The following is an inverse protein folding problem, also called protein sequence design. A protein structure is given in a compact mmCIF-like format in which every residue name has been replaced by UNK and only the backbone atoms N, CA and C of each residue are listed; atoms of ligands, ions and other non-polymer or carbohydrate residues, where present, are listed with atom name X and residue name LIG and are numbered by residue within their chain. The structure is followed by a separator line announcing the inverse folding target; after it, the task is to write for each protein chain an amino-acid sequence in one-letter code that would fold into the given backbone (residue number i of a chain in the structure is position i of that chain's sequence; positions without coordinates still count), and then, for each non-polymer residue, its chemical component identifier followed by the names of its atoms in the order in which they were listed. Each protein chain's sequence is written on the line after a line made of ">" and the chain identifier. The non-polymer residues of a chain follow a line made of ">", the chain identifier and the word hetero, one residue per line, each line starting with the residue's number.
data_IF_180519469284
#
_entry.id   IF_180519469284
#
_cell.length_a   1.000
_cell.length_b   1.000
_cell.length_c   1.000
_cell.angle_alpha   90.00
_cell.angle_beta   90.00
_cell.angle_gamma   90.00
#
_symmetry.space_group_name_H-M   'P 1'
#
loop_
_entity.id
_entity.type
_entity.pdbx_description
1 polymer ?
#
# COMPACT_ATOMS: atom_id res chain seq x y z
N UNK A 1 -68.96 18.61 20.94
CA UNK A 1 -69.17 17.66 22.11
C UNK A 1 -68.46 16.93 22.84
N UNK A 2 -67.85 17.70 24.02
CA UNK A 2 -66.76 17.00 24.77
C UNK A 2 -67.04 16.17 25.21
N UNK A 3 -66.39 15.21 25.15
CA UNK A 3 -65.80 13.73 26.30
C UNK A 3 -64.87 14.14 26.90
N UNK A 4 -64.81 14.26 28.22
CA UNK A 4 -64.00 14.73 29.42
C UNK A 4 -64.09 13.26 30.13
N UNK A 5 -62.92 12.97 30.80
CA UNK A 5 -62.61 12.69 32.53
C UNK A 5 -63.07 11.51 32.68
N UNK A 6 -62.39 10.53 33.93
CA UNK A 6 -62.12 10.76 34.95
C UNK A 6 -60.75 10.12 35.57
N UNK A 7 -59.78 10.48 35.92
CA UNK A 7 -58.75 9.91 36.31
C UNK A 7 -58.49 9.49 37.78
N UNK A 8 -58.31 8.04 38.03
CA UNK A 8 -58.26 7.18 39.33
C UNK A 8 -57.24 6.90 39.75
N UNK A 9 -56.16 6.82 40.22
CA UNK A 9 -55.87 7.49 41.65
C UNK A 9 -55.78 6.52 42.88
N UNK A 10 -54.53 6.51 43.33
CA UNK A 10 -54.23 5.85 44.45
C UNK A 10 -53.71 4.32 45.20
N UNK A 11 -53.06 4.51 46.17
CA UNK A 11 -52.47 3.63 46.79
C UNK A 11 -51.58 2.54 46.54
N UNK A 12 -50.61 2.60 46.93
CA UNK A 12 -49.33 1.25 47.11
C UNK A 12 -49.26 1.07 48.42
N UNK A 13 -48.93 -0.33 48.39
CA UNK A 13 -48.05 -1.00 49.79
C UNK A 13 -46.59 -1.34 49.64
N UNK A 14 -45.47 -1.50 50.20
CA UNK A 14 -44.74 -2.53 50.20
C UNK A 14 -45.07 -3.84 51.05
N UNK A 15 -44.49 -4.56 50.76
CA UNK A 15 -43.39 -5.94 51.27
C UNK A 15 -42.76 -7.24 51.26
N UNK A 16 -41.20 -6.86 50.63
CA UNK A 16 -40.79 -8.69 50.85
C UNK A 16 -41.29 -9.62 51.39
N UNK A 17 -41.04 -10.58 49.64
CA UNK A 17 -40.70 -12.05 50.49
C UNK A 17 -40.76 -13.42 50.11
N UNK A 18 -40.16 -14.11 48.87
CA UNK A 18 -39.81 -15.67 49.00
C UNK A 18 -38.80 -15.41 47.80
N UNK A 19 -37.66 -15.87 48.30
CA UNK A 19 -36.65 -17.15 47.26
C UNK A 19 -36.78 -18.36 46.00
N UNK A 20 -36.43 -18.34 45.18
CA UNK A 20 -36.38 -19.39 44.58
C UNK A 20 -35.26 -19.59 43.54
N UNK A 21 -34.03 -20.23 43.36
CA UNK A 21 -33.48 -21.15 42.28
C UNK A 21 -33.60 -20.44 40.52
N UNK A 22 -32.51 -20.11 40.45
CA UNK A 22 -31.59 -20.21 39.04
C UNK A 22 -31.96 -20.25 37.72
N UNK A 23 -31.50 -19.14 37.05
CA UNK A 23 -31.00 -19.22 36.05
C UNK A 23 -29.49 -18.35 35.80
N UNK A 24 -28.21 -19.29 35.38
CA UNK A 24 -26.89 -18.70 35.30
C UNK A 24 -26.80 -17.75 34.23
N UNK A 25 -25.64 -17.13 34.27
CA UNK A 25 -25.29 -15.68 33.18
C UNK A 25 -25.93 -14.97 32.93
N UNK A 26 -25.32 -13.39 32.99
CA UNK A 26 -24.43 -13.45 32.10
C UNK A 26 -23.53 -12.25 33.14
N UNK A 27 -22.30 -12.66 33.64
CA UNK A 27 -21.39 -11.59 33.72
C UNK A 27 -20.03 -11.84 32.54
N UNK A 28 -20.00 -11.05 31.52
CA UNK A 28 -18.41 -11.42 30.97
C UNK A 28 -18.55 -9.40 29.89
N UNK A 29 -17.43 -8.70 30.79
CA UNK A 29 -17.54 -7.99 30.12
C UNK A 29 -16.84 -8.42 28.45
N UNK A 30 -17.39 -7.64 27.38
CA UNK A 30 -17.13 -8.55 25.98
C UNK A 30 -15.35 -8.12 25.91
N UNK A 31 -14.64 -9.31 25.42
CA UNK A 31 -13.52 -9.35 25.30
C UNK A 31 -13.25 -8.34 23.87
N UNK A 32 -12.33 -7.47 24.51
CA UNK A 32 -11.61 -6.06 22.87
C UNK A 32 -10.99 -6.98 22.46
N UNK A 33 -11.11 -6.87 21.05
CA UNK A 33 -10.22 -7.44 19.87
C UNK A 33 -8.94 -7.32 20.56
N UNK A 34 -7.87 -8.26 21.55
CA UNK A 34 -6.70 -7.88 21.65
C UNK A 34 -5.82 -7.78 20.22
N UNK A 35 -5.09 -6.65 20.67
CA UNK A 35 -4.21 -6.49 18.92
C UNK A 35 -3.46 -7.78 18.96
N UNK A 36 -3.77 -8.73 17.76
CA UNK A 36 -3.10 -9.97 17.57
C UNK A 36 -1.15 -9.78 17.92
N UNK A 37 -1.08 -9.44 18.88
CA UNK A 37 0.80 -9.58 18.76
C UNK A 37 1.65 -10.57 18.54
N UNK A 38 1.65 -10.75 17.11
CA UNK A 38 2.35 -11.72 16.28
C UNK A 38 3.69 -12.59 17.00
N UNK A 39 3.02 -13.83 17.15
CA UNK A 39 4.14 -14.23 17.89
C UNK A 39 5.99 -13.82 17.57
N UNK A 40 6.36 -13.51 18.64
CA UNK A 40 7.70 -13.58 17.85
C UNK A 40 8.62 -14.82 18.12
N UNK A 41 9.17 -15.19 16.92
CA UNK A 41 9.73 -16.63 16.54
C UNK A 41 8.54 -17.66 15.96
N UNK A 42 7.66 -17.17 15.27
CA UNK A 42 7.51 -17.67 14.14
C UNK A 42 8.65 -17.72 13.14
N UNK A 43 9.20 -19.40 11.93
CA UNK A 43 10.08 -18.84 11.08
C UNK A 43 9.70 -18.32 9.91
N UNK A 44 11.09 -17.25 9.40
CA UNK A 44 10.81 -16.46 8.25
C UNK A 44 10.19 -16.92 7.35
N UNK A 45 9.10 -16.09 6.73
CA UNK A 45 8.38 -16.76 5.66
C UNK A 45 8.73 -16.10 4.39
N UNK A 46 9.24 -17.06 3.16
CA UNK A 46 9.37 -15.90 1.63
C UNK A 46 7.98 -16.00 1.31
N UNK A 47 7.92 -14.77 0.90
CA UNK A 47 6.55 -14.31 0.25
C UNK A 47 6.50 -14.17 -1.09
N UNK A 48 8.02 -13.68 -1.77
CA UNK A 48 7.72 -13.42 -3.05
C UNK A 48 9.22 -12.72 -3.39
N UNK A 49 9.46 -12.42 -4.65
CA UNK A 49 10.69 -11.48 -4.85
C UNK A 49 10.31 -10.54 -5.05
N UNK A 50 11.73 -9.83 -4.46
CA UNK A 50 11.74 -8.39 -4.10
C UNK A 50 11.46 -7.25 -5.60
N UNK A 51 12.00 -7.80 -6.69
CA UNK A 51 11.24 -7.54 -7.89
C UNK A 51 9.93 -7.76 -8.53
N UNK A 52 9.34 -8.56 -8.24
CA UNK A 52 7.67 -8.67 -8.12
C UNK A 52 6.87 -7.37 -7.89
N UNK A 53 7.47 -6.71 -6.68
CA UNK A 53 7.00 -5.61 -6.48
C UNK A 53 7.56 -4.31 -7.16
N UNK A 54 6.01 -3.69 -7.60
CA UNK A 54 6.59 -2.42 -8.28
C UNK A 54 6.65 -1.01 -7.60
N UNK A 55 7.93 -0.17 -7.78
CA UNK A 55 7.84 0.66 -6.99
C UNK A 55 6.60 1.96 -7.14
N UNK A 56 6.29 2.42 -6.24
CA UNK A 56 4.62 3.04 -6.13
C UNK A 56 3.15 2.09 -6.54
N UNK A 57 4.12 0.95 -5.66
CA UNK A 57 2.70 0.16 -5.44
C UNK A 57 2.91 -1.12 -4.59
N UNK A 58 2.63 -2.04 -4.73
CA UNK A 58 2.28 -3.16 -4.14
C UNK A 58 1.98 -4.54 -4.37
N UNK A 59 2.64 -5.39 -3.26
CA UNK A 59 1.47 -7.24 -3.76
C UNK A 59 0.82 -7.43 -2.50
N UNK A 60 -0.41 -7.85 -2.78
CA UNK A 60 -1.36 -8.37 -1.99
C UNK A 60 -1.15 -9.98 -1.87
N UNK A 61 -0.28 -10.88 -0.94
CA UNK A 61 -0.16 -12.16 -0.37
C UNK A 61 -1.18 -13.10 0.38
N UNK A 62 -1.91 -13.15 -0.31
CA UNK A 62 -2.97 -13.20 0.41
C UNK A 62 -3.94 -14.38 1.21
N UNK A 63 -2.62 -15.59 0.62
CA UNK A 63 -2.63 -16.66 1.82
C UNK A 63 -2.24 -16.48 3.39
N UNK A 64 -1.12 -15.64 3.42
CA UNK A 64 -0.19 -15.39 4.36
C UNK A 64 -1.06 -14.08 5.39
N UNK A 65 -2.02 -13.35 4.44
CA UNK A 65 -2.91 -11.89 4.23
C UNK A 65 -1.67 -10.87 4.63
N UNK A 66 -0.65 -10.80 3.99
CA UNK A 66 0.21 -9.50 4.28
C UNK A 66 -0.11 -8.96 2.55
N UNK A 67 0.55 -7.55 2.86
CA UNK A 67 0.51 -6.85 1.85
C UNK A 67 2.02 -5.98 1.85
N UNK A 68 2.75 -6.05 0.70
CA UNK A 68 3.69 -5.64 0.94
C UNK A 68 3.66 -4.37 -0.31
N UNK A 69 4.34 -3.13 0.13
CA UNK A 69 4.58 -2.18 -0.54
C UNK A 69 5.83 -1.56 -0.75
N UNK A 70 5.90 -0.65 -1.79
CA UNK A 70 7.03 -0.05 -2.16
C UNK A 70 6.97 1.02 -2.35
N UNK A 71 6.86 2.25 -1.12
CA UNK A 71 6.83 3.61 -1.63
C UNK A 71 8.10 4.15 -2.36
N UNK A 72 9.36 3.75 -2.27
CA UNK A 72 10.28 4.28 -3.07
C UNK A 72 11.22 3.24 -3.73
N UNK A 73 12.48 2.96 -4.23
CA UNK A 73 13.17 1.86 -5.14
C UNK A 73 13.55 1.14 -3.79
N UNK A 74 13.52 -0.10 -3.27
CA UNK A 74 14.03 -0.44 -2.33
C UNK A 74 13.60 -0.11 -1.00
N UNK A 75 12.61 0.59 -0.95
CA UNK A 75 11.90 1.06 0.54
C UNK A 75 10.90 0.20 0.71
N UNK A 76 10.94 -1.66 1.31
CA UNK A 76 9.72 -2.58 1.52
C UNK A 76 8.91 -1.89 2.44
N UNK A 77 8.26 -2.37 2.48
CA UNK A 77 6.82 -2.22 3.98
C UNK A 77 5.51 -3.16 4.06
N UNK A 78 5.54 -3.56 4.83
CA UNK A 78 5.03 -4.85 5.14
C UNK A 78 3.84 -4.36 5.91
N UNK A 79 2.76 -4.68 5.90
CA UNK A 79 1.49 -4.55 6.13
C UNK A 79 0.23 -5.74 6.44
N UNK A 80 -0.83 -5.80 7.42
CA UNK A 80 -1.69 -6.79 7.34
C UNK A 80 -2.19 -6.31 6.49
N UNK A 81 -2.86 -7.54 5.29
CA UNK A 81 -3.63 -7.28 3.97
C UNK A 81 -5.28 -7.48 4.85
N UNK A 82 -5.10 -7.72 6.40
CA UNK A 82 -6.92 -7.31 6.58
C UNK A 82 -7.37 -6.31 7.13
N UNK A 83 -8.21 -5.60 6.08
CA UNK A 83 -8.83 -4.32 6.39
C UNK A 83 -9.28 -4.30 7.70
N UNK A 84 -8.91 -2.81 8.51
CA UNK A 84 -9.23 -2.93 9.84
C UNK A 84 -10.72 -2.45 10.03
N UNK A 85 -11.60 -2.47 9.08
CA UNK A 85 -13.26 -2.12 8.74
C UNK A 85 -13.93 -2.84 9.53
N UNK A 86 -13.50 -4.64 8.92
CA UNK A 86 -14.29 -5.48 8.98
C UNK A 86 -13.93 -7.09 8.71
N UNK A 87 -12.87 -7.02 8.62
CA UNK A 87 -11.75 -7.50 8.40
C UNK A 87 -11.82 -8.55 7.19
N UNK A 88 -12.06 -8.00 5.85
CA UNK A 88 -11.77 -8.60 4.41
C UNK A 88 -10.52 -8.26 4.26
N UNK A 89 -10.16 -9.31 3.37
CA UNK A 89 -8.63 -9.40 3.05
C UNK A 89 -8.82 -8.19 1.47
N UNK A 90 -7.62 -7.16 1.63
CA UNK A 90 -7.48 -6.30 0.50
C UNK A 90 -7.56 -6.85 -0.76
N UNK A 91 -7.89 -6.13 -1.82
CA UNK A 91 -8.21 -6.80 -3.08
C UNK A 91 -7.12 -6.52 -3.86
N UNK A 92 -6.25 -5.26 -3.82
CA UNK A 92 -4.95 -5.10 -4.62
C UNK A 92 -4.72 -4.17 -4.03
N UNK A 93 -3.24 -3.37 -4.91
CA UNK A 93 -2.37 -2.25 -4.79
C UNK A 93 -2.67 -1.63 -6.09
N UNK A 94 -3.17 -0.21 -6.54
CA UNK A 94 -3.22 0.33 -7.09
C UNK A 94 -3.72 2.17 -7.47
N UNK A 95 -3.52 2.47 -8.20
CA UNK A 95 -2.97 4.00 -7.85
C UNK A 95 -2.31 4.26 -6.92
N UNK A 96 -1.01 4.08 -6.27
CA UNK A 96 -0.87 4.27 -5.03
C UNK A 96 -1.65 4.06 -3.63
N UNK A 97 -2.32 3.49 -4.22
CA UNK A 97 -3.38 2.88 -2.78
C UNK A 97 -3.58 1.20 -2.53
N UNK A 98 -3.67 0.64 -1.31
CA UNK A 98 -4.34 -0.54 -1.21
C UNK A 98 -5.88 -0.56 -0.79
N UNK A 99 -6.66 -1.38 -1.55
CA UNK A 99 -7.84 -1.25 -1.62
C UNK A 99 -8.45 -2.36 -0.97
N UNK A 100 -9.58 -2.04 -0.52
CA UNK A 100 -10.84 -3.29 0.24
C UNK A 100 -12.12 -2.61 -0.43
N UNK A 101 -12.31 -3.34 -1.47
CA UNK A 101 -13.77 -3.49 -2.46
C UNK A 101 -14.69 -3.68 -1.49
N UNK A 102 -14.72 -4.71 -0.26
CA UNK A 102 -16.26 -5.25 0.13
C UNK A 102 -17.00 -3.75 1.08
N UNK A 103 -16.07 -2.73 1.02
CA UNK A 103 -17.07 -1.46 1.23
C UNK A 103 -16.03 0.08 0.94
N UNK A 104 -15.31 -0.29 -0.28
CA UNK A 104 -14.16 0.65 -0.55
C UNK A 104 -13.59 1.76 0.33
N UNK A 105 -12.63 0.91 1.36
CA UNK A 105 -11.83 1.07 2.08
C UNK A 105 -10.62 1.43 1.33
N UNK A 106 -10.03 2.37 1.92
CA UNK A 106 -8.40 2.80 1.20
C UNK A 106 -7.31 2.81 1.77
N UNK A 107 -6.63 2.20 1.90
CA UNK A 107 -5.01 2.95 2.29
C UNK A 107 -3.84 3.24 1.85
N UNK A 108 -3.25 3.93 2.09
CA UNK A 108 -1.47 5.04 1.48
C UNK A 108 -0.60 3.51 1.31
N UNK A 109 0.26 3.87 0.57
CA UNK A 109 1.25 2.72 1.03
C UNK A 109 2.22 2.56 1.87
N UNK A 110 2.35 3.48 2.91
CA UNK A 110 2.37 3.85 4.27
C UNK A 110 1.02 3.08 5.14
N UNK A 111 0.32 2.34 4.52
CA UNK A 111 -1.15 1.72 5.74
C UNK A 111 -1.74 2.50 6.25
N UNK A 112 -1.50 4.10 6.04
CA UNK A 112 -2.45 4.83 6.27
C UNK A 112 -3.79 5.25 6.05
N UNK A 113 -4.66 4.92 6.64
CA UNK A 113 -6.52 5.43 5.52
C UNK A 113 -6.44 6.62 5.17
N UNK A 114 -6.35 6.31 3.95
CA UNK A 114 -7.04 7.56 2.91
C UNK A 114 -8.59 7.74 2.33
N UNK A 115 -9.13 6.34 2.55
CA UNK A 115 -10.29 6.78 2.47
C UNK A 115 -11.09 5.03 3.41
N UNK A 116 -12.48 5.98 4.08
CA UNK A 116 -13.28 5.17 5.12
C UNK A 116 -13.75 4.36 4.28
N UNK A 117 -14.57 3.58 4.68
CA UNK A 117 -15.01 3.68 6.05
C UNK A 117 -14.19 2.66 7.55
N UNK A 118 -13.01 2.04 6.95
CA UNK A 118 -12.00 1.94 8.04
C UNK A 118 -11.44 3.47 8.55
N UNK A 119 -11.11 3.23 9.55
CA UNK A 119 -11.03 4.45 10.70
C UNK A 119 -9.48 4.30 11.18
N UNK A 120 -8.71 2.79 11.29
CA UNK A 120 -7.16 2.74 11.45
C UNK A 120 -6.18 1.80 10.66
N UNK A 121 -5.20 2.63 10.74
CA UNK A 121 -3.77 2.55 9.76
C UNK A 121 -3.72 0.39 9.59
N UNK A 122 -3.53 -0.02 8.40
CA UNK A 122 -3.26 -1.30 8.61
C UNK A 122 -2.07 -1.59 9.11
N UNK A 123 -2.21 -2.47 10.38
CA UNK A 123 -1.38 -2.85 11.17
C UNK A 123 -0.27 -3.45 10.36
N UNK A 124 1.26 -3.01 10.89
CA UNK A 124 2.46 -2.76 10.16
C UNK A 124 3.30 -4.09 10.37
N UNK A 125 3.88 -5.16 9.39
CA UNK A 125 4.22 -6.35 9.43
C UNK A 125 6.08 -6.18 9.05
N UNK A 126 6.61 -6.64 10.04
CA UNK A 126 7.84 -7.02 10.05
C UNK A 126 8.41 -7.50 8.58
N UNK A 127 8.77 -6.99 7.63
CA UNK A 127 9.66 -8.00 6.08
C UNK A 127 10.77 -7.10 5.62
N UNK A 128 12.24 -8.12 5.79
CA UNK A 128 13.44 -7.62 4.95
C UNK A 128 13.73 -8.32 3.63
N UNK A 129 14.12 -7.68 2.67
CA UNK A 129 14.79 -8.51 1.54
C UNK A 129 15.98 -9.54 1.85
N UNK A 130 16.69 -10.24 1.64
CA UNK A 130 17.56 -11.36 1.76
C UNK A 130 18.31 -11.01 0.51
N UNK A 131 19.86 -12.26 0.98
CA UNK A 131 20.92 -12.24 -0.03
C UNK A 131 20.48 -12.85 -1.50
N UNK A 132 19.60 -13.27 -1.38
CA UNK A 132 18.72 -14.15 -2.59
C UNK A 132 17.63 -13.26 -3.52
N UNK A 133 17.60 -12.12 -2.72
CA UNK A 133 16.00 -11.07 -3.45
C UNK A 133 14.88 -11.27 -3.11
N UNK A 134 14.66 -12.37 -2.22
CA UNK A 134 13.37 -13.22 -1.54
C UNK A 134 12.57 -11.97 -0.34
N UNK A 135 11.70 -11.37 -0.58
CA UNK A 135 11.06 -10.74 0.50
C UNK A 135 10.84 -11.89 1.59
N UNK A 136 11.16 -11.66 2.95
CA UNK A 136 10.55 -12.38 4.06
C UNK A 136 10.23 -11.75 5.18
N UNK A 137 8.76 -12.47 5.33
CA UNK A 137 8.13 -11.86 6.82
C UNK A 137 8.81 -12.64 8.09
N UNK A 138 8.57 -11.60 9.01
CA UNK A 138 8.98 -12.85 10.43
C UNK A 138 10.58 -12.75 10.79
N UNK A 139 11.56 -12.45 9.82
CA UNK A 139 12.96 -12.10 10.55
C UNK A 139 12.92 -11.46 11.46
N UNK A 140 13.39 -11.94 13.06
CA UNK A 140 14.08 -11.28 13.79
C UNK A 140 15.13 -10.26 12.89
N UNK A 141 14.80 -8.93 13.32
CA UNK A 141 16.38 -8.08 13.77
C UNK A 141 17.65 -9.08 13.67
N UNK A 142 18.95 -8.92 13.14
CA UNK A 142 19.98 -9.64 13.57
C UNK A 142 20.25 -8.70 14.99
N UNK A 143 20.29 -9.59 16.52
CA UNK A 143 20.86 -9.07 17.61
C UNK A 143 21.97 -8.32 17.47
N UNK A 144 22.48 -7.02 17.20
CA UNK A 144 23.36 -6.40 17.74
C UNK A 144 23.49 -6.16 19.26
N UNK A 145 23.23 -7.35 19.92
CA UNK A 145 24.00 -7.16 21.06
C UNK A 145 24.87 -8.41 21.45
N UNK A 146 26.25 -8.33 21.23
CA UNK A 146 27.38 -8.55 21.45
C UNK A 146 27.96 -7.64 22.46
N UNK A 147 28.73 -8.00 23.90
CA UNK A 147 29.45 -7.33 25.32
C UNK A 147 30.35 -6.72 25.47
N UNK A 148 30.62 -5.85 25.22
CA UNK A 148 32.54 -5.92 25.35
C UNK A 148 32.68 -4.21 26.03
N UNK A 149 32.54 -4.43 27.27
CA UNK A 149 33.47 -3.29 28.47
C UNK A 149 34.91 -2.79 28.17
N UNK A 150 35.46 -1.79 28.57
CA UNK A 150 35.19 -0.45 29.05
C UNK A 150 35.67 0.72 28.11
N UNK A 151 35.48 1.68 28.85
CA UNK A 151 35.34 3.05 29.81
C UNK A 151 35.04 4.42 29.72
N UNK A 152 34.03 4.94 30.39
CA UNK A 152 33.65 6.37 29.62
C UNK A 152 35.07 7.53 29.77
N UNK A 153 34.80 8.64 28.77
CA UNK A 153 34.91 9.98 29.32
C UNK A 153 36.27 10.66 28.49
N UNK A 154 35.40 11.15 27.49
CA UNK A 154 35.39 12.99 27.79
C UNK A 154 35.14 13.57 26.35
N UNK A 155 33.96 15.12 26.28
CA UNK A 155 33.61 15.37 25.16
C UNK A 155 34.43 15.70 24.27
N UNK A 156 34.42 15.74 23.20
CA UNK A 156 34.42 16.83 21.70
C UNK A 156 33.76 16.52 20.48
N UNK A 157 32.72 17.33 20.28
CA UNK A 157 31.91 17.41 18.70
C UNK A 157 32.46 17.52 17.78
N UNK A 158 32.26 16.12 16.98
CA UNK A 158 33.17 16.30 15.05
C UNK A 158 32.38 16.99 14.26
N UNK A 159 32.79 17.79 13.18
CA UNK A 159 32.19 18.72 12.67
C UNK A 159 30.92 17.56 11.37
N UNK A 160 29.71 18.44 10.81
CA UNK A 160 28.98 17.77 9.91
C UNK A 160 30.16 16.96 8.47
N UNK A 161 29.10 16.24 8.23
CA UNK A 161 29.62 15.59 7.12
C UNK A 161 29.46 16.16 5.64
N UNK A 162 30.57 16.32 5.30
CA UNK A 162 30.55 16.98 3.33
C UNK A 162 30.30 16.09 2.84
N UNK A 163 29.45 17.23 1.80
CA UNK A 163 28.52 16.40 0.46
C UNK A 163 29.67 15.88 -0.52
N UNK A 164 28.83 14.37 -0.93
CA UNK A 164 29.51 13.64 -2.29
C UNK A 164 29.33 14.80 -3.13
N UNK A 165 29.90 14.68 -4.10
CA UNK A 165 29.55 15.62 -5.44
C UNK A 165 28.56 15.55 -6.44
N UNK A 166 28.00 16.51 -7.11
CA UNK A 166 27.17 16.27 -7.83
C UNK A 166 27.40 15.92 -9.43
N UNK A 167 26.21 15.77 -10.23
CA UNK A 167 26.59 15.70 -11.88
C UNK A 167 26.59 14.28 -12.65
N UNK A 168 25.87 13.55 -13.23
CA UNK A 168 25.93 13.11 -14.44
C UNK A 168 24.26 13.76 -14.91
N UNK A 169 23.57 13.75 -15.76
CA UNK A 169 22.16 14.28 -16.53
C UNK A 169 21.34 12.95 -15.72
N UNK A 170 20.33 13.08 -14.91
CA UNK A 170 19.56 12.62 -14.43
C UNK A 170 18.77 11.69 -15.38
N UNK A 171 19.04 10.60 -14.92
CA UNK A 171 18.32 9.27 -16.01
C UNK A 171 16.91 9.50 -15.54
N UNK A 172 15.80 9.24 -16.29
CA UNK A 172 14.43 9.30 -15.93
C UNK A 172 14.23 8.28 -15.18
N UNK A 173 14.85 7.20 -15.58
CA UNK A 173 14.43 5.35 -15.19
C UNK A 173 15.83 4.73 -15.22
N UNK A 174 15.60 3.93 -14.04
CA UNK A 174 16.59 2.52 -14.79
C UNK A 174 15.75 1.91 -15.46
N UNK A 175 16.53 1.06 -16.87
CA UNK A 175 16.20 -0.04 -17.36
C UNK A 175 15.54 -1.19 -16.40
N UNK A 176 15.77 -1.23 -15.23
CA UNK A 176 15.06 -2.31 -14.49
C UNK A 176 13.86 -1.77 -13.46
N UNK A 177 13.98 -0.35 -13.78
CA UNK A 177 12.60 0.17 -13.53
C UNK A 177 11.09 0.09 -14.04
N UNK A 178 11.48 -0.23 -15.02
CA UNK A 178 10.47 -0.34 -16.37
C UNK A 178 9.97 -2.01 -16.52
N UNK A 179 8.76 -2.69 -16.00
CA UNK A 179 8.49 -3.99 -16.33
C UNK A 179 8.00 -4.72 -17.46
N UNK A 180 8.27 -5.68 -17.35
CA UNK A 180 8.29 -6.49 -19.00
C UNK A 180 6.94 -6.48 -19.11
N UNK A 181 6.29 -6.40 -20.42
CA UNK A 181 4.99 -6.31 -20.49
C UNK A 181 3.95 -5.21 -20.05
N UNK A 182 4.54 -3.89 -19.34
CA UNK A 182 3.96 -2.90 -18.78
C UNK A 182 5.04 -2.05 -18.88
N UNK A 183 5.26 -0.91 -17.87
CA UNK A 183 5.52 0.22 -17.78
C UNK A 183 5.49 1.53 -16.31
N UNK A 184 6.32 2.17 -16.64
CA UNK A 184 5.90 3.43 -15.40
C UNK A 184 5.67 4.27 -15.64
N UNK A 185 4.84 4.92 -15.20
CA UNK A 185 4.70 6.77 -15.40
C UNK A 185 5.31 7.66 -14.02
N UNK A 186 5.81 8.40 -14.91
CA UNK A 186 6.69 9.59 -14.79
C UNK A 186 6.02 10.96 -15.12
N UNK A 187 5.08 10.96 -13.55
CA UNK A 187 4.30 12.43 -13.71
C UNK A 187 4.65 13.76 -13.89
N UNK A 188 5.68 13.68 -12.94
CA UNK A 188 6.62 15.21 -13.10
C UNK A 188 7.07 15.75 -14.07
N UNK A 189 7.22 14.96 -14.79
CA UNK A 189 8.28 14.52 -16.31
C UNK A 189 7.25 14.76 -17.07
N UNK A 190 5.80 14.03 -16.62
CA UNK A 190 4.36 14.05 -17.60
C UNK A 190 4.97 12.99 -18.85
N UNK A 191 5.86 11.83 -18.61
CA UNK A 191 6.48 10.76 -19.23
C UNK A 191 5.77 9.38 -18.89
N UNK A 192 5.39 8.08 -19.83
CA UNK A 192 5.30 6.92 -19.36
C UNK A 192 6.51 5.87 -20.34
N UNK A 193 6.73 5.22 -19.67
CA UNK A 193 7.71 4.50 -20.13
C UNK A 193 7.40 3.46 -20.39
N UNK A 194 7.54 2.12 -21.37
CA UNK A 194 6.92 0.90 -21.34
C UNK A 194 7.75 0.21 -22.11
N UNK A 195 7.81 -1.21 -21.31
CA UNK A 195 8.77 -2.33 -21.63
C UNK A 195 7.78 -3.51 -22.77
N UNK A 196 7.25 -3.10 -23.77
CA UNK A 196 6.26 -4.44 -24.29
C UNK A 196 6.85 -5.54 -24.34
N UNK A 197 8.21 -5.82 -24.46
CA UNK A 197 9.08 -7.24 -24.55
C UNK A 197 10.25 -6.91 -23.99
N UNK A 198 11.30 -7.75 -23.23
CA UNK A 198 12.58 -7.90 -22.62
C UNK A 198 13.68 -7.02 -23.45
N UNK A 199 14.07 -5.90 -22.91
CA UNK A 199 14.28 -4.78 -23.25
C UNK A 199 14.44 -3.65 -24.22
N UNK A 200 12.86 -3.54 -24.42
CA UNK A 200 12.72 -2.91 -25.52
C UNK A 200 11.57 -1.73 -24.69
N UNK A 201 12.60 -0.82 -24.48
CA UNK A 201 11.83 0.54 -23.89
C UNK A 201 11.54 1.33 -25.08
N UNK A 202 9.87 1.53 -24.90
CA UNK A 202 9.61 3.09 -25.76
C UNK A 202 8.95 3.95 -24.55
N UNK A 203 9.13 5.16 -24.64
CA UNK A 203 8.34 6.68 -23.84
C UNK A 203 7.54 6.76 -25.00
N UNK A 204 6.30 7.89 -24.13
CA UNK A 204 5.32 8.00 -24.56
C UNK A 204 4.99 9.44 -23.60
N UNK A 205 4.16 10.18 -24.40
CA UNK A 205 3.75 11.64 -23.60
C UNK A 205 2.54 10.43 -22.41
N UNK A 206 2.56 11.05 -20.82
CA UNK A 206 1.51 10.76 -20.31
C UNK A 206 0.21 11.61 -20.01
N UNK A 207 0.43 12.71 -21.14
CA UNK A 207 -0.82 13.56 -20.72
C UNK A 207 -1.76 12.82 -22.06
N UNK A 208 -2.92 12.53 -21.51
CA UNK A 208 -3.92 11.47 -21.98
C UNK A 208 -4.25 12.24 -23.50
N UNK A 209 -4.40 12.26 -24.25
CA UNK A 209 -4.94 12.39 -25.80
C UNK A 209 -6.45 13.39 -25.83
N UNK A 210 -7.12 12.36 -24.94
CA UNK A 210 -8.57 12.89 -25.11
C UNK A 210 -9.42 14.38 -24.57
N UNK A 211 -8.61 14.52 -23.19
CA UNK A 211 -8.50 15.96 -22.31
C UNK A 211 -7.43 16.44 -21.69
N UNK A 212 -5.96 15.95 -22.02
CA UNK A 212 -5.25 16.69 -21.29
C UNK A 212 -4.68 15.85 -19.75
N UNK A 213 -5.68 14.91 -19.05
CA UNK A 213 -5.29 14.37 -18.02
C UNK A 213 -4.02 13.84 -17.87
N UNK A 214 -3.14 13.09 -16.79
CA UNK A 214 -2.15 12.19 -16.93
C UNK A 214 -2.31 11.07 -16.58
N UNK A 215 -2.40 10.05 -17.30
CA UNK A 215 -2.24 8.61 -17.16
C UNK A 215 -2.48 8.33 -15.86
N UNK A 216 -2.47 7.21 -15.32
CA UNK A 216 -2.89 6.85 -14.11
C UNK A 216 -1.54 5.73 -13.65
N UNK A 217 -1.92 4.89 -14.60
CA UNK A 217 -1.25 3.65 -14.10
C UNK A 217 -0.75 2.65 -15.43
N UNK A 218 0.38 2.02 -15.44
CA UNK A 218 0.24 0.60 -16.57
C UNK A 218 0.03 -0.44 -16.07
N UNK A 219 -1.15 -1.29 -16.51
CA UNK A 219 -1.36 -2.31 -15.85
C UNK A 219 -2.35 -3.17 -16.32
N UNK A 220 -2.16 -4.44 -16.93
CA UNK A 220 -3.21 -5.38 -17.94
C UNK A 220 -2.84 -5.42 -19.23
N UNK A 221 -1.01 -5.04 -19.59
CA UNK A 221 -0.97 -4.56 -20.88
C UNK A 221 -0.99 -3.44 -21.37
N UNK A 222 -2.02 -2.22 -20.20
CA UNK A 222 -2.34 -1.36 -20.46
C UNK A 222 -2.08 -0.21 -20.46
N UNK A 223 -1.70 1.41 -20.61
CA UNK A 223 -1.57 2.48 -20.16
C UNK A 223 -3.29 3.32 -19.60
N UNK A 224 -3.50 3.54 -18.52
CA UNK A 224 -5.15 3.64 -18.17
C UNK A 224 -4.39 5.32 -17.63
N UNK A 225 -6.04 6.15 -18.27
CA UNK A 225 -6.39 6.89 -17.93
C UNK A 225 -7.79 6.82 -17.18
N UNK A 226 -8.19 7.33 -15.93
CA UNK A 226 -8.97 7.00 -15.32
C UNK A 226 -9.99 8.39 -14.97
N UNK A 227 -9.76 9.31 -15.71
CA UNK A 227 -10.38 10.24 -16.18
C UNK A 227 -11.92 10.32 -16.68
N UNK A 228 -11.55 9.67 -17.51
CA UNK A 228 -13.08 9.14 -18.31
C UNK A 228 -13.19 7.48 -19.12
N UNK A 229 -11.69 6.46 -18.30
CA UNK A 229 -11.49 5.07 -18.99
C UNK A 229 -10.92 5.35 -20.41
N UNK A 230 -10.57 5.96 -20.89
CA UNK A 230 -9.52 5.78 -21.87
C UNK A 230 -8.16 5.09 -21.38
N UNK A 231 -7.78 4.09 -22.35
CA UNK A 231 -6.87 2.96 -22.38
C UNK A 231 -5.65 3.17 -23.70
N UNK A 232 -4.90 2.71 -23.44
CA UNK A 232 -3.70 2.83 -24.62
C UNK A 232 -2.75 1.76 -24.32
N UNK A 233 -2.41 1.05 -25.74
CA UNK A 233 -1.65 0.02 -25.30
C UNK A 233 -0.04 -0.07 -24.93
N UNK A 234 0.97 -0.48 -24.52
CA UNK A 234 2.45 -0.20 -24.52
C UNK A 234 3.11 0.05 -25.92
N UNK A 235 2.17 0.47 -26.81
CA UNK A 235 3.25 0.70 -27.77
C UNK A 235 2.17 2.25 -28.42
N UNK A 236 1.30 2.94 -27.60
CA UNK A 236 1.41 4.46 -27.05
C UNK A 236 -0.54 4.05 -28.12
N UNK A 237 -0.11 3.14 -28.76
CA UNK A 237 -1.95 2.88 -29.99
C UNK A 237 -3.12 2.87 -28.64
N UNK A 238 -4.79 3.86 -29.30
CA UNK A 238 -5.17 3.42 -28.91
C UNK A 238 -6.17 2.53 -28.52
N UNK A 239 -6.30 1.78 -26.96
CA UNK A 239 -6.94 0.70 -27.16
C UNK A 239 -8.57 0.55 -26.67
N UNK A 240 -8.66 1.83 -26.10
CA UNK A 240 -10.31 2.06 -25.62
C UNK A 240 -10.44 3.73 -25.45
N UNK A 241 -11.48 3.63 -26.17
CA UNK A 241 -12.03 5.46 -25.85
C UNK A 241 -12.49 6.18 -24.35
N UNK A 242 -13.29 7.46 -24.39
CA UNK A 242 -13.04 8.08 -25.43
C UNK A 242 -11.88 8.95 -25.99
N UNK A 243 -10.47 8.45 -25.74
CA UNK A 243 -9.49 8.97 -26.89
C UNK A 243 -9.42 8.41 -27.78
N UNK A 244 -9.17 9.23 -29.20
CA UNK A 244 -9.26 8.71 -30.61
C UNK A 244 -8.15 9.07 -31.03
N UNK A 245 -6.46 9.54 -30.41
CA UNK A 245 -5.42 9.55 -31.23
C UNK A 245 -4.65 8.70 -30.06
N UNK A 246 -3.25 8.24 -30.35
CA UNK A 246 -2.32 7.66 -29.50
C UNK A 246 -1.64 8.45 -28.74
N UNK A 247 -1.13 8.02 -27.79
CA UNK A 247 0.03 9.06 -27.00
C UNK A 247 0.81 9.68 -27.78
N UNK A 248 1.36 10.62 -27.60
CA UNK A 248 2.44 11.19 -28.91
C UNK A 248 3.42 10.56 -28.03
N UNK A 249 4.66 9.96 -28.98
CA UNK A 249 6.11 9.44 -28.62
C UNK A 249 6.88 10.54 -28.44
N UNK A 250 8.03 9.93 -27.28
CA UNK A 250 9.08 10.59 -26.85
C UNK A 250 10.32 10.00 -26.94
N UNK A 251 11.28 10.62 -27.20
CA UNK A 251 12.57 10.27 -27.77
C UNK A 251 13.29 9.70 -26.12
N UNK A 252 13.57 8.41 -26.27
CA UNK A 252 14.61 8.50 -24.80
C UNK A 252 16.25 7.43 -25.89
N UNK A 253 16.68 7.48 -24.21
CA UNK A 253 17.92 6.77 -24.94
C UNK A 253 18.24 6.18 -23.72
N UNK A 254 18.61 4.91 -24.59
CA UNK A 254 19.10 3.93 -23.10
C UNK A 254 20.40 3.72 -23.54
N UNK A 255 21.23 4.08 -22.18
CA UNK A 255 22.61 3.68 -22.22
C UNK A 255 23.03 2.99 -20.85
N UNK A 256 23.23 1.52 -21.23
CA UNK A 256 23.61 0.51 -20.22
C UNK A 256 21.90 0.25 -19.55
N UNK A 257 22.22 0.20 -18.11
CA UNK A 257 20.77 0.41 -17.40
C UNK A 257 20.14 1.63 -17.09
N UNK A 258 20.75 2.58 -17.43
CA UNK A 258 19.98 3.88 -17.59
C UNK A 258 19.21 4.58 -18.86
N UNK A 259 17.93 4.90 -18.70
CA UNK A 259 16.96 5.30 -19.60
C UNK A 259 16.68 7.15 -19.61
N UNK A 260 16.96 7.99 -20.45
CA UNK A 260 17.06 9.10 -20.21
C UNK A 260 15.98 9.80 -21.56
N UNK A 261 15.59 11.08 -21.29
CA UNK A 261 14.87 11.35 -22.65
C UNK A 261 16.05 12.25 -23.71
N UNK A 262 15.75 12.35 -24.76
CA UNK A 262 17.21 12.49 -25.87
C UNK A 262 16.55 13.90 -26.66
#
# INVERSE_FOLDING_TARGET
>A
MSHEIPRRAAVGFAVVGAACAACTRYGASSPQPEAQTVTPGAPPQVLGKAIDIPVNGGVVYRDEKIVVTQPAKGEFKGYSAVCTHQGCVVNDVAAGTINCDCHGSKFGLDGSVTTGPATQPLPPVEVTVNESGDIVMGAAAPDTTAPGTTDPGTTEPPAPPEEPPADAPEGLASTGDIPVGGGTVFQAEQVVITQPSPGEFRAYSAVCTHQGCIVNDVNGGTINCNCHGSKFGLDGSVSQGPASAPLPAVAVKVTGDQISLA
#
